data_IF_470788387349
#
_entry.id   IF_470788387349
#
_cell.length_a   1.000
_cell.length_b   1.000
_cell.length_c   1.000
_cell.angle_alpha   90.00
_cell.angle_beta   90.00
_cell.angle_gamma   90.00
#
_symmetry.space_group_name_H-M   'P 1'
#
loop_
_entity.id
_entity.type
_entity.pdbx_description
1 polymer ?
#
# COMPACT_ATOMS: atom_id res chain seq x y z
N UNK A 1 -34.35 -19.26 18.59
CA UNK A 1 -33.12 -18.71 18.56
C UNK A 1 -32.77 -18.28 17.47
N UNK A 2 -32.96 -17.21 16.86
CA UNK A 2 -31.63 -17.09 15.39
C UNK A 2 -30.49 -16.15 16.05
N UNK A 3 -29.55 -16.77 16.20
CA UNK A 3 -28.10 -16.55 16.05
C UNK A 3 -27.97 -15.63 14.94
N UNK A 4 -28.05 -14.39 15.12
CA UNK A 4 -27.65 -13.68 13.79
C UNK A 4 -26.22 -13.97 13.36
N UNK A 5 -25.95 -14.53 12.13
CA UNK A 5 -24.91 -14.55 11.64
C UNK A 5 -24.15 -13.69 11.30
N UNK A 6 -23.13 -13.57 11.87
CA UNK A 6 -22.40 -12.42 11.44
C UNK A 6 -21.85 -12.42 10.31
N UNK A 7 -22.26 -11.30 9.65
CA UNK A 7 -22.10 -10.81 7.94
C UNK A 7 -20.36 -10.12 8.71
N UNK A 8 -19.96 -10.99 8.39
CA UNK A 8 -17.87 -9.92 8.19
C UNK A 8 -18.52 -9.30 7.59
N UNK A 9 -18.91 -7.94 8.46
CA UNK A 9 -19.19 -6.29 7.86
C UNK A 9 -18.08 -5.85 6.64
N UNK A 10 -18.40 -6.34 5.66
CA UNK A 10 -17.77 -5.49 4.20
C UNK A 10 -17.64 -4.18 4.16
N UNK A 11 -16.59 -3.72 4.51
CA UNK A 11 -16.67 -2.38 4.69
C UNK A 11 -17.42 -1.57 3.23
N UNK A 12 -18.03 -0.74 2.84
CA UNK A 12 -19.13 -0.15 2.45
C UNK A 12 -17.38 0.62 1.21
N UNK A 13 -17.65 0.65 -0.36
CA UNK A 13 -16.69 1.59 -0.96
C UNK A 13 -16.20 2.94 -0.19
N UNK A 14 -17.45 3.38 -0.15
CA UNK A 14 -17.09 5.00 0.30
C UNK A 14 -16.19 4.96 1.93
N UNK A 15 -16.83 4.05 2.48
CA UNK A 15 -15.69 3.80 3.91
C UNK A 15 -14.28 3.30 3.72
N UNK A 16 -14.22 2.79 2.68
CA UNK A 16 -12.70 1.78 1.84
C UNK A 16 -12.60 2.91 1.51
N UNK A 17 -12.82 4.14 0.47
CA UNK A 17 -11.99 5.26 -0.02
C UNK A 17 -11.49 5.77 1.11
N UNK A 18 -12.00 6.58 2.23
CA UNK A 18 -12.08 6.94 2.85
C UNK A 18 -10.62 6.45 4.22
N UNK A 19 -10.43 4.98 4.16
CA UNK A 19 -9.74 4.65 5.10
C UNK A 19 -8.63 4.69 4.03
N UNK A 20 -8.28 4.21 3.30
CA UNK A 20 -7.52 4.10 2.12
C UNK A 20 -7.01 5.81 2.25
N UNK A 21 -7.15 6.93 2.13
CA UNK A 21 -6.91 8.40 2.32
C UNK A 21 -6.38 8.26 3.32
N UNK A 22 -6.80 8.00 4.54
CA UNK A 22 -6.70 7.68 6.21
C UNK A 22 -5.25 7.29 6.72
N UNK A 23 -5.17 6.43 6.10
CA UNK A 23 -4.24 5.35 6.50
C UNK A 23 -2.69 5.78 5.08
N UNK A 24 -2.72 6.09 4.32
CA UNK A 24 -2.04 6.63 3.25
C UNK A 24 -1.24 7.95 3.69
N UNK A 25 -2.30 8.89 4.56
CA UNK A 25 -1.78 9.85 4.76
C UNK A 25 -0.93 10.04 6.35
N UNK A 26 -1.64 8.96 6.81
CA UNK A 26 -0.90 8.38 8.33
C UNK A 26 0.65 8.25 8.16
N UNK A 27 0.54 7.19 6.87
CA UNK A 27 2.11 6.49 6.83
C UNK A 27 2.92 7.96 6.03
N UNK A 28 1.96 8.46 5.51
CA UNK A 28 3.50 9.64 4.85
C UNK A 28 3.64 10.82 5.62
N UNK A 29 3.17 11.39 6.68
CA UNK A 29 3.49 11.79 7.43
C UNK A 29 4.34 11.23 8.49
N UNK A 30 3.92 10.09 8.80
CA UNK A 30 5.29 9.11 9.59
C UNK A 30 6.37 9.71 9.12
N UNK A 31 6.89 9.14 7.58
CA UNK A 31 7.85 8.91 7.10
C UNK A 31 8.28 10.63 6.47
N UNK A 32 7.84 11.68 6.54
CA UNK A 32 8.56 12.97 5.78
C UNK A 32 8.88 13.71 7.18
N UNK A 33 8.23 13.20 8.56
CA UNK A 33 8.81 13.50 9.97
C UNK A 33 10.42 13.00 10.17
N UNK A 34 10.53 12.00 9.65
CA UNK A 34 11.81 11.70 9.72
C UNK A 34 12.82 12.08 9.00
N UNK A 35 14.31 12.19 9.12
CA UNK A 35 15.59 12.67 8.67
C UNK A 35 15.67 11.95 7.37
N UNK A 36 15.94 12.82 6.47
CA UNK A 36 16.64 11.14 4.92
C UNK A 36 17.63 10.24 5.39
N UNK A 37 18.47 10.45 6.17
CA UNK A 37 19.23 9.17 6.88
C UNK A 37 18.67 8.17 6.96
N UNK A 38 17.61 8.72 7.52
CA UNK A 38 16.89 7.41 7.95
C UNK A 38 16.05 6.20 7.17
N UNK A 39 15.93 7.27 6.44
CA UNK A 39 14.78 6.77 5.11
C UNK A 39 15.72 5.33 3.91
N UNK A 40 16.94 5.67 4.08
CA UNK A 40 18.12 4.56 3.83
C UNK A 40 18.52 3.73 4.50
N UNK A 41 18.07 3.80 5.98
CA UNK A 41 19.01 2.79 6.80
C UNK A 41 18.34 1.19 6.69
N UNK A 42 18.87 0.26 6.61
CA UNK A 42 18.27 -1.00 6.25
C UNK A 42 17.65 -1.49 7.26
N UNK A 43 17.18 -2.35 7.44
CA UNK A 43 16.68 -3.41 8.63
C UNK A 43 15.23 -3.17 8.95
N UNK A 44 14.46 -2.11 8.62
CA UNK A 44 12.73 -2.04 8.36
C UNK A 44 12.02 -3.54 8.68
N UNK A 45 12.12 -4.02 7.45
CA UNK A 45 11.61 -5.10 6.99
C UNK A 45 12.58 -6.41 6.16
N UNK A 46 12.78 -6.85 7.49
CA UNK A 46 14.13 -7.84 6.68
C UNK A 46 15.25 -7.26 6.48
N UNK A 47 15.79 -6.83 5.37
CA UNK A 47 16.97 -5.77 5.09
C UNK A 47 16.73 -4.54 4.32
N UNK A 48 15.61 -4.45 3.87
CA UNK A 48 14.59 -2.83 3.38
C UNK A 48 14.77 -1.94 4.29
N UNK A 49 15.48 -1.02 3.79
CA UNK A 49 14.65 0.47 4.14
C UNK A 49 13.39 1.31 3.71
N UNK A 50 13.27 2.06 4.58
CA UNK A 50 12.02 3.28 4.48
C UNK A 50 11.84 3.09 2.82
N UNK A 51 12.81 3.49 2.57
CA UNK A 51 12.84 3.82 0.82
C UNK A 51 12.70 3.29 -0.12
N UNK A 52 12.55 1.60 0.72
CA UNK A 52 12.39 0.26 -0.23
C UNK A 52 11.05 -0.09 0.07
N UNK A 53 10.47 0.17 1.06
CA UNK A 53 9.16 0.09 1.15
C UNK A 53 7.86 0.80 0.67
N UNK A 54 8.56 2.32 0.48
CA UNK A 54 8.12 3.40 -0.10
C UNK A 54 7.63 3.08 -1.22
N UNK A 55 8.74 2.41 -2.39
CA UNK A 55 8.79 2.04 -3.66
C UNK A 55 7.81 0.77 -3.84
N UNK A 56 8.03 -0.45 -2.92
CA UNK A 56 7.07 -1.49 -2.93
C UNK A 56 5.50 -0.78 -3.07
N UNK A 57 5.24 0.05 -1.60
CA UNK A 57 3.82 0.58 -2.19
C UNK A 57 3.68 1.28 -3.63
N UNK A 58 4.02 2.17 -3.61
CA UNK A 58 4.07 2.41 -5.27
C UNK A 58 3.73 1.34 -6.24
N UNK A 59 4.31 0.70 -6.64
CA UNK A 59 4.24 -0.61 -7.29
C UNK A 59 3.04 -1.16 -6.63
N UNK A 60 2.33 -1.52 -5.59
CA UNK A 60 1.03 -2.02 -5.38
C UNK A 60 0.13 -1.48 -5.50
N UNK A 61 0.03 -0.05 -5.20
CA UNK A 61 -1.19 0.78 -5.48
C UNK A 61 -1.45 0.99 -6.78
N UNK A 62 -0.14 0.79 -8.10
CA UNK A 62 -0.57 0.47 -9.44
C UNK A 62 -1.42 -0.50 -9.69
N UNK A 63 -0.72 -1.66 -8.85
CA UNK A 63 -1.17 -2.99 -9.11
C UNK A 63 -2.39 -2.90 -8.85
N UNK A 64 -3.20 -2.41 -7.25
CA UNK A 64 -4.25 -2.89 -7.20
C UNK A 64 -5.26 -1.81 -7.76
N UNK A 65 -4.71 -0.43 -8.54
CA UNK A 65 -5.47 0.17 -9.50
C UNK A 65 -5.83 -0.45 -10.65
N UNK A 66 -4.77 -1.44 -11.49
CA UNK A 66 -4.95 -2.25 -12.63
C UNK A 66 -6.19 -3.12 -11.70
N UNK A 67 -5.91 -4.06 -10.84
CA UNK A 67 -6.50 -4.89 -10.72
C UNK A 67 -8.24 -4.64 -10.33
N UNK A 68 -8.26 -3.28 -9.31
CA UNK A 68 -9.39 -2.57 -9.41
C UNK A 68 -10.50 -2.56 -10.71
N UNK A 69 -9.64 -1.69 -12.03
CA UNK A 69 -9.83 -1.83 -13.34
C UNK A 69 -10.63 -2.94 -13.95
N UNK A 70 -9.69 -4.17 -14.18
CA UNK A 70 -9.91 -5.44 -14.52
C UNK A 70 -11.07 -5.90 -13.78
N UNK A 71 -11.63 -6.02 -12.71
CA UNK A 71 -12.53 -7.18 -12.19
C UNK A 71 -13.53 -6.40 -12.19
N UNK A 72 -13.91 -4.22 -12.26
CA UNK A 72 -14.81 -3.78 -12.58
C UNK A 72 -15.42 -3.73 -13.89
N UNK A 73 -14.39 -4.46 -14.85
CA UNK A 73 -14.63 -4.40 -16.42
C UNK A 73 -15.26 -6.22 -16.69
N UNK A 74 -15.52 -6.59 -15.88
CA UNK A 74 -15.79 -8.63 -15.39
C UNK A 74 -14.55 -9.64 -15.49
N UNK A 75 -13.19 -9.09 -15.72
CA UNK A 75 -11.97 -10.04 -16.09
C UNK A 75 -11.72 -10.12 -14.54
N UNK A 76 -12.06 -11.64 -13.98
CA UNK A 76 -11.78 -12.09 -13.25
C UNK A 76 -10.14 -13.46 -13.13
N UNK A 77 -9.30 -12.84 -13.81
CA UNK A 77 -8.16 -13.58 -13.70
C UNK A 77 -7.63 -13.16 -12.63
N UNK A 78 -6.71 -14.34 -12.19
CA UNK A 78 -5.95 -13.89 -10.97
C UNK A 78 -4.79 -12.63 -11.38
N UNK A 79 -4.78 -11.87 -10.23
CA UNK A 79 -3.72 -11.01 -10.53
C UNK A 79 -1.87 -11.96 -10.37
N UNK A 80 -1.50 -11.17 -10.38
CA UNK A 80 0.38 -11.56 -10.32
C UNK A 80 0.29 -12.54 -9.09
N UNK A 81 1.35 -13.61 -9.40
CA UNK A 81 1.79 -14.03 -7.79
C UNK A 81 2.77 -12.95 -7.22
N UNK A 82 2.61 -12.52 -6.04
CA UNK A 82 3.84 -11.78 -5.75
C UNK A 82 4.66 -12.23 -4.99
N UNK A 83 5.05 -13.81 -4.85
CA UNK A 83 6.07 -14.49 -5.05
C UNK A 83 6.80 -14.26 -5.85
N UNK A 84 6.15 -13.67 -6.96
CA UNK A 84 7.22 -13.86 -8.63
C UNK A 84 7.56 -12.53 -8.73
N UNK A 85 7.17 -11.36 -7.99
CA UNK A 85 6.95 -10.16 -8.59
C UNK A 85 8.31 -9.32 -7.51
N UNK A 86 8.07 -9.60 -5.91
CA UNK A 86 8.39 -8.81 -4.89
C UNK A 86 9.88 -8.93 -5.40
N UNK A 87 11.05 -9.79 -5.37
CA UNK A 87 12.07 -10.31 -5.26
C UNK A 87 12.88 -8.93 -7.02
N UNK A 88 12.39 -9.42 -7.59
CA UNK A 88 13.03 -8.88 -9.17
C UNK A 88 12.13 -7.07 -8.68
N UNK A 89 11.23 -7.05 -8.74
CA UNK A 89 10.87 -5.57 -8.24
C UNK A 89 11.65 -4.69 -7.76
N UNK A 90 12.09 -5.44 -5.92
CA UNK A 90 13.12 -4.41 -5.20
C UNK A 90 14.27 -4.48 -5.51
N UNK A 91 14.76 -5.46 -6.63
CA UNK A 91 15.77 -5.30 -7.27
C UNK A 91 16.07 -4.56 -8.52
N UNK A 92 14.84 -3.85 -8.97
CA UNK A 92 14.88 -2.70 -10.45
C UNK A 92 14.61 -1.22 -9.19
N UNK A 93 14.37 -1.35 -7.84
CA UNK A 93 14.52 -0.15 -7.55
C UNK A 93 15.31 0.20 -6.70
N UNK A 94 16.37 -0.78 -6.05
CA UNK A 94 17.76 -0.76 -5.82
C UNK A 94 18.18 0.73 -5.91
N UNK A 95 18.21 1.14 -7.47
CA UNK A 95 19.06 2.22 -8.22
C UNK A 95 18.20 3.39 -8.35
N UNK A 96 16.75 3.43 -7.82
CA UNK A 96 16.17 4.51 -7.67
C UNK A 96 16.36 5.70 -6.18
N UNK A 97 16.32 7.09 -7.14
CA UNK A 97 16.72 7.65 -5.29
C UNK A 97 15.15 7.82 -4.80
N UNK A 98 15.35 8.82 -3.82
CA UNK A 98 14.53 8.78 -3.05
C UNK A 98 13.43 9.52 -3.16
N UNK A 99 13.76 10.86 -4.52
CA UNK A 99 12.96 11.47 -4.63
C UNK A 99 12.06 11.30 -5.66
N UNK A 100 12.77 10.36 -6.48
CA UNK A 100 12.12 9.35 -7.74
C UNK A 100 10.85 8.49 -7.01
N UNK A 101 11.57 8.17 -5.87
CA UNK A 101 10.36 7.09 -4.81
C UNK A 101 9.24 7.71 -4.74
N UNK A 102 9.50 8.94 -3.91
CA UNK A 102 8.67 9.52 -3.44
C UNK A 102 7.56 10.51 -3.94
N UNK A 103 8.12 10.84 -5.37
CA UNK A 103 7.28 11.16 -6.66
C UNK A 103 6.62 9.81 -7.09
N UNK A 104 6.98 8.62 -7.36
CA UNK A 104 6.00 7.49 -7.70
C UNK A 104 5.14 7.04 -6.90
N UNK A 105 5.55 6.99 -5.53
CA UNK A 105 4.21 6.60 -4.62
C UNK A 105 3.09 7.60 -4.22
N UNK A 106 3.20 8.94 -4.84
CA UNK A 106 2.63 10.02 -4.62
C UNK A 106 1.70 9.86 -5.93
N UNK A 107 2.32 9.67 -7.23
CA UNK A 107 1.65 9.58 -8.17
C UNK A 107 0.73 7.96 -8.48
N UNK A 108 1.47 7.14 -7.88
CA UNK A 108 0.04 6.00 -7.71
C UNK A 108 -0.96 5.93 -6.60
N UNK A 109 -0.82 6.46 -5.61
CA UNK A 109 -1.94 6.93 -4.70
C UNK A 109 -2.64 7.60 -5.67
N UNK A 110 -2.42 8.57 -6.23
CA UNK A 110 -3.30 9.70 -7.03
C UNK A 110 -3.66 8.89 -8.40
N UNK A 111 -3.54 8.07 -8.67
CA UNK A 111 -4.05 7.24 -9.60
C UNK A 111 -5.06 6.24 -9.39
N UNK A 112 -4.71 5.19 -8.05
CA UNK A 112 -5.56 4.54 -7.52
C UNK A 112 -6.62 5.59 -7.09
N UNK A 113 -6.49 6.46 -6.20
CA UNK A 113 -7.99 7.22 -5.89
C UNK A 113 -8.30 7.75 -6.88
N UNK A 114 -8.24 7.99 -8.20
CA UNK A 114 -8.64 8.47 -9.35
C UNK A 114 -9.11 7.24 -9.76
N UNK A 115 -8.92 6.14 -9.89
CA UNK A 115 -9.39 5.35 -10.67
C UNK A 115 -10.79 4.29 -9.76
N UNK A 116 -10.67 4.41 -8.15
CA UNK A 116 -11.65 4.07 -7.89
C UNK A 116 -13.11 5.26 -7.61
N UNK A 117 -12.84 6.17 -8.34
CA UNK A 117 -13.78 7.53 -8.16
C UNK A 117 -14.32 7.18 -9.54
N UNK A 118 -13.90 6.54 -10.55
CA UNK A 118 -14.19 6.72 -11.87
C UNK A 118 -15.10 5.58 -11.73
N UNK A 119 -14.87 4.58 -10.91
CA UNK A 119 -15.96 3.04 -11.11
C UNK A 119 -16.74 3.15 -10.65
N UNK A 120 -18.30 2.22 -11.12
CA UNK A 120 -19.11 2.63 -10.71
C UNK A 120 -19.93 1.50 -9.53
N UNK A 121 -18.80 1.09 -8.80
CA UNK A 121 -18.51 0.34 -7.49
C UNK A 121 -17.51 -0.78 -7.95
N UNK A 122 -16.48 -0.46 -6.38
CA UNK A 122 -15.32 -2.23 -6.12
C UNK A 122 -16.14 -2.74 -5.31
N UNK A 123 -15.29 -3.95 -4.95
CA UNK A 123 -15.45 -4.54 -3.70
C UNK A 123 -13.89 -4.17 -3.11
N UNK A 124 -14.03 -3.67 -1.53
CA UNK A 124 -12.71 -3.02 -1.06
C UNK A 124 -11.81 -4.51 -0.33
N UNK A 125 -12.09 -5.53 -0.76
CA UNK A 125 -12.27 -6.43 -0.49
C UNK A 125 -10.45 -6.72 -1.69
N UNK A 126 -10.70 -6.99 -2.45
CA UNK A 126 -9.76 -6.81 -3.94
C UNK A 126 -9.05 -5.98 -4.07
N UNK A 127 -8.44 -4.74 -2.86
CA UNK A 127 -7.58 -3.73 -2.77
C UNK A 127 -7.27 -3.63 -1.53
N UNK A 128 -7.85 -4.39 -1.01
CA UNK A 128 -7.11 -4.09 0.64
C UNK A 128 -5.67 -3.95 1.38
N UNK A 129 -4.71 -5.18 0.58
CA UNK A 129 -3.63 -5.85 0.75
C UNK A 129 -2.65 -5.21 -0.20
N UNK A 130 -3.35 -4.05 -0.99
CA UNK A 130 -2.37 -3.07 -2.20
C UNK A 130 -2.69 -1.84 -1.09
N UNK A 131 -3.71 -1.82 -0.50
CA UNK A 131 -3.61 -0.11 -0.03
C UNK A 131 -4.00 -0.38 1.53
N UNK A 132 -4.93 -0.37 1.93
CA UNK A 132 -5.08 0.43 3.38
C UNK A 132 -4.75 -0.19 4.12
N UNK A 133 -4.49 -2.01 4.22
CA UNK A 133 -3.62 -2.69 5.31
C UNK A 133 -2.69 -2.85 4.95
N UNK A 134 -1.81 -2.64 3.99
CA UNK A 134 -0.59 -2.58 3.08
C UNK A 134 -0.29 -1.63 4.04
N UNK A 135 -0.36 -0.32 4.13
CA UNK A 135 0.25 1.10 4.98
C UNK A 135 -0.28 1.00 6.13
N UNK A 136 -1.06 0.46 6.77
CA UNK A 136 -1.30 0.09 8.08
C UNK A 136 -0.05 -0.77 8.41
N UNK A 137 0.38 -1.73 7.35
CA UNK A 137 1.57 -3.29 7.92
C UNK A 137 2.58 -1.99 7.82
N UNK A 138 2.72 -1.72 6.71
CA UNK A 138 4.19 -1.00 6.69
C UNK A 138 4.49 0.09 7.29
N UNK A 139 3.87 1.48 8.12
CA UNK A 139 3.51 2.24 9.06
C UNK A 139 4.34 1.22 10.59
N UNK A 140 3.28 0.24 10.48
CA UNK A 140 3.52 -0.93 12.07
C UNK A 140 5.23 -1.34 12.11
N UNK A 141 5.24 -1.27 11.03
CA UNK A 141 7.04 -2.18 10.80
C UNK A 141 8.10 -1.29 11.13
N UNK A 142 7.80 0.35 10.58
CA UNK A 142 8.38 1.55 10.49
C UNK A 142 8.64 2.27 12.03
N UNK A 143 7.23 2.03 12.49
CA UNK A 143 7.39 2.48 13.72
C UNK A 143 8.25 1.67 14.66
N UNK A 144 7.64 0.11 14.76
CA UNK A 144 8.32 -1.03 15.31
C UNK A 144 10.00 -0.79 15.41
N UNK A 145 10.41 -0.45 14.41
CA UNK A 145 11.70 -0.22 14.10
C UNK A 145 12.42 0.91 14.64
N UNK A 146 11.39 2.09 14.63
CA UNK A 146 12.33 3.45 15.61
C UNK A 146 12.19 3.21 16.87
N UNK A 147 11.23 2.29 17.26
CA UNK A 147 11.40 2.12 18.99
C UNK A 147 12.23 1.26 19.16
N UNK A 148 12.68 0.04 18.59
CA UNK A 148 14.10 -0.82 18.78
C UNK A 148 15.35 0.26 19.06
N UNK A 149 15.32 1.37 17.88
CA UNK A 149 16.40 2.27 17.81
C UNK A 149 16.77 2.83 19.31
N UNK A 150 16.09 3.21 19.82
CA UNK A 150 15.78 4.23 21.03
C UNK A 150 15.83 3.42 22.44
N UNK A 151 15.88 2.08 22.38
CA UNK A 151 16.46 1.11 23.63
C UNK A 151 18.00 1.19 22.97
#
# INVERSE_FOLDING_TARGET
>A
MDVPSRSTDAIEPAAALARIETSWHSLVNLVTSLSPDLLHEPGVTGEWSIKDLLGHIAFWDDNGAATARRLAGGDAAAGPDYRLVNDPEAANRASQSLEQVISELQVAHEHMMQTLHELDGFHPANIAEDTYLHYEEHQAEVESWLARRHH
#
